data_IF_078001232724
#
_entry.id   IF_078001232724
#
_cell.length_a   1.000
_cell.length_b   1.000
_cell.length_c   1.000
_cell.angle_alpha   90.00
_cell.angle_beta   90.00
_cell.angle_gamma   90.00
#
_symmetry.space_group_name_H-M   'P 1'
#
loop_
_entity.id
_entity.type
_entity.pdbx_description
1 polymer ?
#
# COMPACT_ATOMS: atom_id res chain seq x y z
N UNK A 1 67.44 37.38 14.36
CA UNK A 1 66.33 38.31 14.65
C UNK A 1 64.98 37.65 13.52
N UNK A 2 64.24 37.08 14.46
CA UNK A 2 63.41 36.59 15.39
C UNK A 2 62.70 35.43 14.87
N UNK A 3 62.56 34.36 15.36
CA UNK A 3 61.43 32.95 15.40
C UNK A 3 60.57 33.59 15.99
N UNK A 4 59.15 33.42 15.71
CA UNK A 4 57.88 32.71 16.59
C UNK A 4 57.24 32.14 16.11
N UNK A 5 56.00 31.43 16.72
CA UNK A 5 55.43 30.34 15.49
C UNK A 5 53.71 31.41 15.66
N UNK A 6 52.60 30.90 14.92
CA UNK A 6 51.42 30.46 14.95
C UNK A 6 50.64 28.98 14.43
N UNK A 7 50.85 28.67 15.47
CA UNK A 7 49.74 27.32 15.63
C UNK A 7 48.07 27.71 15.02
N UNK A 8 47.61 27.41 13.80
CA UNK A 8 46.21 27.47 13.12
C UNK A 8 45.53 25.79 13.51
N UNK A 9 45.10 25.71 14.35
CA UNK A 9 44.36 24.94 15.57
C UNK A 9 43.26 24.42 14.52
N UNK A 10 43.55 23.24 14.29
CA UNK A 10 42.39 22.51 13.74
C UNK A 10 41.36 22.74 14.44
N UNK A 11 40.28 23.35 13.31
CA UNK A 11 39.21 23.69 13.46
C UNK A 11 38.72 22.09 13.22
N UNK A 12 38.64 21.08 13.64
CA UNK A 12 37.49 19.84 13.71
C UNK A 12 36.12 20.30 13.81
N UNK A 13 35.58 20.80 12.55
CA UNK A 13 33.98 20.42 12.42
C UNK A 13 33.57 19.17 12.98
N UNK A 14 33.07 19.82 13.89
CA UNK A 14 31.87 18.58 14.99
C UNK A 14 31.00 18.54 13.95
N UNK A 15 31.11 17.80 13.03
CA UNK A 15 29.94 16.99 12.33
C UNK A 15 29.02 16.13 13.41
N UNK A 16 28.24 16.40 13.75
CA UNK A 16 27.06 15.78 14.92
C UNK A 16 27.22 14.78 14.60
N UNK A 17 27.74 13.35 14.53
CA UNK A 17 27.56 12.17 13.95
C UNK A 17 26.23 12.15 13.69
N UNK A 18 25.20 11.89 13.04
CA UNK A 18 23.63 11.87 12.88
C UNK A 18 23.53 10.65 13.54
N UNK A 19 22.97 10.79 15.03
CA UNK A 19 22.46 9.48 15.35
C UNK A 19 21.40 8.46 14.20
N UNK A 20 21.99 7.92 14.30
CA UNK A 20 21.84 6.98 13.26
C UNK A 20 20.17 6.77 12.99
N UNK A 21 19.55 7.37 11.79
CA UNK A 21 18.11 7.46 11.67
C UNK A 21 18.13 5.82 11.05
N UNK A 22 17.33 5.27 11.38
CA UNK A 22 17.36 3.54 10.61
C UNK A 22 17.07 3.71 9.39
N UNK A 23 17.24 3.89 8.64
CA UNK A 23 16.44 3.91 6.53
C UNK A 23 15.24 2.95 6.73
N UNK A 24 13.82 3.60 6.30
CA UNK A 24 12.87 2.90 6.13
C UNK A 24 12.99 1.45 5.69
N UNK A 25 14.03 1.60 4.97
CA UNK A 25 14.32 0.07 3.98
C UNK A 25 14.83 -1.17 5.21
N UNK A 26 15.95 -0.34 6.23
CA UNK A 26 15.74 -0.98 7.38
C UNK A 26 15.11 -1.53 8.20
N UNK A 27 13.84 -0.92 8.70
CA UNK A 27 12.84 -1.18 9.05
C UNK A 27 11.78 -1.69 8.55
N UNK A 28 11.76 -1.77 7.57
CA UNK A 28 10.40 -2.47 6.11
C UNK A 28 11.23 -4.34 6.08
N UNK A 29 12.80 -4.10 6.03
CA UNK A 29 13.59 -5.36 6.17
C UNK A 29 12.98 -6.46 7.72
N UNK A 30 13.29 -5.75 8.57
CA UNK A 30 13.21 -6.21 10.13
C UNK A 30 11.82 -6.89 10.33
N UNK A 31 10.41 -5.44 9.88
CA UNK A 31 9.77 -6.25 9.95
C UNK A 31 8.97 -7.07 9.20
N UNK A 32 9.46 -7.22 7.80
CA UNK A 32 8.99 -8.38 6.50
C UNK A 32 9.58 -9.92 7.11
N UNK A 33 10.87 -9.41 8.04
CA UNK A 33 11.67 -10.84 8.27
C UNK A 33 10.97 -11.10 9.71
N UNK A 34 10.45 -10.39 10.88
CA UNK A 34 9.79 -10.85 11.60
C UNK A 34 8.39 -11.58 11.40
N UNK A 35 7.72 -10.75 10.52
CA UNK A 35 6.33 -11.67 9.80
C UNK A 35 6.84 -12.89 9.42
N UNK A 36 7.45 -12.94 8.53
CA UNK A 36 7.61 -14.17 7.68
C UNK A 36 8.02 -15.19 8.63
N UNK A 37 9.21 -15.38 9.86
CA UNK A 37 9.24 -15.69 10.40
C UNK A 37 8.76 -16.25 11.81
N UNK A 38 8.28 -15.03 12.49
CA UNK A 38 7.73 -15.18 13.54
C UNK A 38 6.21 -14.85 13.46
N UNK A 39 5.68 -14.43 12.20
CA UNK A 39 4.14 -14.16 12.41
C UNK A 39 3.70 -13.01 13.24
N UNK A 40 2.64 -12.55 12.63
CA UNK A 40 2.40 -10.86 13.15
C UNK A 40 1.97 -10.77 14.60
N UNK A 41 1.71 -12.11 15.39
CA UNK A 41 1.73 -12.09 16.72
C UNK A 41 3.23 -11.32 17.42
N UNK A 42 4.25 -12.02 17.33
CA UNK A 42 5.57 -11.12 17.39
C UNK A 42 5.91 -9.49 17.08
N UNK A 43 5.69 -9.13 15.97
CA UNK A 43 4.72 -7.80 15.79
C UNK A 43 4.20 -7.10 16.81
N UNK A 44 2.94 -7.86 16.92
CA UNK A 44 2.22 -6.85 18.15
C UNK A 44 3.23 -7.01 19.45
N UNK A 45 3.89 -7.18 20.14
CA UNK A 45 4.34 -7.42 21.34
C UNK A 45 5.84 -6.55 21.07
N UNK A 46 5.94 -6.63 20.31
CA UNK A 46 7.58 -5.55 19.70
C UNK A 46 7.33 -4.20 19.42
N UNK A 47 6.93 -3.75 20.86
CA UNK A 47 6.11 -1.92 20.45
C UNK A 47 7.40 -0.95 19.66
N UNK A 48 8.66 -1.11 19.45
CA UNK A 48 9.28 -0.59 19.47
C UNK A 48 9.51 -0.78 17.71
N UNK A 49 9.32 -1.73 17.16
CA UNK A 49 8.57 -1.87 14.95
C UNK A 49 7.33 -0.90 14.82
N UNK A 50 6.41 -1.38 15.55
CA UNK A 50 5.39 -0.66 15.36
C UNK A 50 5.40 0.76 15.30
N UNK A 51 6.05 1.06 16.32
CA UNK A 51 6.02 2.85 16.37
C UNK A 51 6.95 3.38 15.43
N UNK A 52 7.86 2.90 14.53
CA UNK A 52 8.80 3.04 13.27
C UNK A 52 7.65 3.30 12.45
N UNK A 53 6.55 2.70 12.33
CA UNK A 53 5.80 2.77 10.93
C UNK A 53 5.28 3.43 10.24
N UNK A 54 5.50 3.78 9.08
CA UNK A 54 4.98 4.72 7.78
C UNK A 54 3.89 4.05 7.04
N UNK A 55 3.92 5.02 5.81
CA UNK A 55 2.88 4.50 5.30
C UNK A 55 3.80 3.84 3.60
N UNK A 56 5.09 4.59 3.85
CA UNK A 56 6.36 4.00 3.16
C UNK A 56 6.87 3.09 3.63
N UNK A 57 7.23 2.65 4.81
CA UNK A 57 7.56 1.51 5.04
C UNK A 57 6.29 0.61 5.27
N UNK A 58 5.15 0.92 5.03
CA UNK A 58 4.15 -0.04 4.85
C UNK A 58 4.12 -0.96 3.61
N UNK A 59 4.12 0.44 2.25
CA UNK A 59 4.29 -0.02 1.68
C UNK A 59 5.19 -0.86 0.62
N UNK A 60 6.63 -0.28 1.43
CA UNK A 60 7.80 -1.57 0.89
C UNK A 60 7.64 -2.74 1.60
N UNK A 61 7.10 -3.07 3.01
CA UNK A 61 6.55 -4.42 3.23
C UNK A 61 5.92 -5.34 2.36
N UNK A 62 4.50 -4.60 2.10
CA UNK A 62 3.36 -5.49 1.29
C UNK A 62 4.15 -5.06 -0.23
N UNK A 63 4.71 -4.50 -1.21
CA UNK A 63 5.47 -4.61 -2.17
C UNK A 63 6.50 -6.11 -1.98
N UNK A 64 7.13 -6.26 -1.10
CA UNK A 64 8.27 -7.38 -1.07
C UNK A 64 7.98 -8.51 -1.41
N UNK A 65 8.20 -8.98 -2.52
CA UNK A 65 7.67 -10.60 -3.21
C UNK A 65 8.29 -11.55 -2.00
N UNK A 66 9.14 -11.76 -1.52
CA UNK A 66 9.47 -12.65 -0.19
C UNK A 66 8.43 -13.05 0.79
N UNK A 67 7.73 -11.76 1.17
CA UNK A 67 6.70 -11.82 1.90
C UNK A 67 5.32 -12.40 1.37
N UNK A 68 4.83 -13.73 2.24
CA UNK A 68 3.62 -14.05 1.41
C UNK A 68 2.38 -13.21 1.51
N UNK A 69 1.78 -13.50 0.77
CA UNK A 69 0.15 -12.59 0.61
C UNK A 69 -0.52 -12.64 1.82
N UNK A 70 -0.73 -13.60 2.29
CA UNK A 70 -1.48 -14.10 3.80
C UNK A 70 -0.84 -13.25 4.90
N UNK A 71 0.86 -12.87 5.19
CA UNK A 71 1.31 -12.44 6.09
C UNK A 71 1.27 -10.84 5.84
N UNK A 72 1.19 -9.99 4.03
CA UNK A 72 0.54 -9.07 3.56
C UNK A 72 -0.63 -8.88 4.29
N UNK A 73 -1.63 -9.41 4.19
CA UNK A 73 -3.05 -9.68 4.53
C UNK A 73 -3.64 -9.32 6.10
N UNK A 74 -2.84 -9.88 6.68
CA UNK A 74 -2.60 -10.11 8.24
C UNK A 74 -2.29 -8.81 8.73
N UNK A 75 -1.03 -8.15 8.65
CA UNK A 75 -0.69 -6.83 9.16
C UNK A 75 -1.38 -5.83 8.48
N UNK A 76 -1.85 -5.98 7.08
CA UNK A 76 -2.64 -4.88 6.58
C UNK A 76 -4.41 -4.64 7.57
N UNK A 77 -4.62 -5.90 7.55
CA UNK A 77 -5.75 -6.36 8.40
C UNK A 77 -5.58 -5.51 10.23
N UNK A 78 -4.15 -5.83 10.48
CA UNK A 78 -3.83 -5.17 11.84
C UNK A 78 -3.80 -3.89 11.50
N UNK A 79 -3.19 -3.50 10.80
CA UNK A 79 -2.89 -2.11 10.63
C UNK A 79 -4.54 -1.27 10.84
N UNK A 80 -4.85 -2.10 9.55
CA UNK A 80 -6.60 -0.95 9.63
C UNK A 80 -7.98 -1.08 10.42
N UNK A 81 -7.91 -2.33 11.30
CA UNK A 81 -8.83 -2.62 12.04
C UNK A 81 -8.86 -2.34 13.79
N UNK A 82 -7.15 -2.21 14.16
CA UNK A 82 -6.69 -1.86 15.14
C UNK A 82 -6.47 -0.05 15.88
N UNK A 83 -7.35 0.52 16.68
CA UNK A 83 -8.19 1.98 16.75
C UNK A 83 -6.82 2.28 17.65
N UNK A 84 -5.36 2.02 17.94
CA UNK A 84 -4.44 2.33 18.33
C UNK A 84 -3.49 2.96 17.20
N UNK A 85 -4.00 2.37 16.01
CA UNK A 85 -2.86 2.70 15.10
C UNK A 85 -4.13 3.56 13.64
N UNK A 86 -4.29 4.29 14.44
CA UNK A 86 -5.47 4.97 13.40
C UNK A 86 -4.50 5.77 12.80
N UNK A 87 -3.43 6.52 12.75
CA UNK A 87 -2.30 7.41 11.97
C UNK A 87 -1.34 6.40 11.25
N UNK A 88 -1.48 4.82 11.33
CA UNK A 88 -0.96 4.10 10.66
C UNK A 88 -2.08 3.36 9.54
N UNK A 89 -3.25 3.68 9.70
CA UNK A 89 -3.91 3.24 8.45
C UNK A 89 -3.56 2.95 7.43
N UNK A 90 -4.19 2.15 6.66
CA UNK A 90 -3.32 1.93 5.12
C UNK A 90 -3.80 3.25 4.50
N UNK A 91 -3.12 3.73 3.63
CA UNK A 91 -3.90 4.79 2.18
C UNK A 91 -3.47 3.85 1.05
N UNK A 92 -4.14 4.83 0.08
CA UNK A 92 -4.62 4.19 -0.95
C UNK A 92 -3.61 3.18 -1.64
N UNK A 93 -2.44 3.66 -1.76
CA UNK A 93 -0.83 3.04 -2.13
C UNK A 93 -1.40 1.31 -1.63
N UNK A 94 -1.41 1.24 -0.11
CA UNK A 94 -0.73 0.21 0.38
C UNK A 94 -2.28 -0.94 0.08
N UNK A 95 -3.48 -0.46 0.13
CA UNK A 95 -5.13 -0.97 -0.68
C UNK A 95 -4.59 -1.71 -1.71
N UNK A 96 -3.72 -0.93 -2.59
CA UNK A 96 -3.68 -1.18 -3.98
C UNK A 96 -2.38 -2.18 -4.34
N UNK A 97 -1.48 -2.00 -3.76
CA UNK A 97 -0.06 -2.99 -3.48
C UNK A 97 -0.80 -3.99 -3.16
N UNK A 98 -1.79 -4.34 -1.95
CA UNK A 98 -2.36 -5.57 -1.19
C UNK A 98 -2.85 -6.02 -2.41
N UNK A 99 -3.68 -5.41 -2.84
CA UNK A 99 -4.96 -5.98 -4.00
C UNK A 99 -3.99 -6.93 -5.63
N UNK A 100 -2.90 -6.35 -5.54
CA UNK A 100 -2.11 -6.31 -7.01
C UNK A 100 -1.43 -8.30 -6.20
N UNK A 101 -0.55 -7.84 -5.42
CA UNK A 101 -0.39 -9.24 -4.47
C UNK A 101 -1.70 -10.05 -4.31
N UNK A 102 -2.85 -9.84 -4.09
CA UNK A 102 -3.95 -10.96 -3.88
C UNK A 102 -4.11 -11.55 -5.25
N UNK A 103 -3.91 -10.76 -6.03
CA UNK A 103 -4.15 -11.19 -7.59
C UNK A 103 -3.67 -12.03 -7.90
N UNK A 104 -2.66 -11.80 -8.01
CA UNK A 104 -1.29 -13.12 -8.58
C UNK A 104 -1.97 -13.99 -7.48
N UNK A 105 -1.94 -14.10 -6.10
CA UNK A 105 -2.25 -15.29 -5.35
C UNK A 105 -3.63 -15.71 -5.77
N UNK A 106 -4.64 -15.26 -6.77
CA UNK A 106 -5.93 -15.59 -7.01
C UNK A 106 -6.76 -15.96 -5.84
N UNK A 107 -6.73 -14.77 -5.00
CA UNK A 107 -7.44 -14.74 -3.85
C UNK A 107 -8.70 -13.45 -3.81
N UNK A 108 -9.37 -13.73 -5.05
CA UNK A 108 -10.42 -12.71 -4.91
C UNK A 108 -11.52 -12.27 -3.80
N UNK A 109 -11.78 -13.33 -3.16
CA UNK A 109 -12.72 -12.72 -1.69
C UNK A 109 -11.98 -11.81 -1.22
N UNK A 110 -10.35 -11.99 -1.00
CA UNK A 110 -10.04 -11.07 -0.43
C UNK A 110 -9.58 -9.80 -0.89
N UNK A 111 -9.46 -9.74 -2.54
CA UNK A 111 -9.37 -8.80 -3.53
C UNK A 111 -11.20 -8.12 -2.94
N UNK A 112 -12.21 -8.49 -3.28
CA UNK A 112 -12.99 -7.84 -2.74
C UNK A 112 -13.38 -6.88 -1.50
N UNK A 113 -12.81 -7.42 -0.69
CA UNK A 113 -12.86 -6.88 0.81
C UNK A 113 -11.70 -5.67 0.99
N UNK A 114 -11.20 -5.40 -0.09
CA UNK A 114 -9.60 -4.56 -0.60
C UNK A 114 -10.27 -3.28 -1.14
N UNK A 115 -11.13 -3.56 -2.33
CA UNK A 115 -11.80 -3.08 -3.00
C UNK A 115 -12.82 -2.26 -2.38
N UNK A 116 -14.01 -3.18 -2.01
CA UNK A 116 -15.28 -2.07 -1.17
C UNK A 116 -14.60 -1.31 0.10
N UNK A 117 -12.92 -1.29 0.49
CA UNK A 117 -12.52 -0.34 1.53
C UNK A 117 -12.22 0.32 1.07
N UNK A 118 -11.88 0.43 -0.41
CA UNK A 118 -11.32 1.99 -0.89
C UNK A 118 -12.51 2.28 -1.14
N UNK A 119 -13.92 1.96 -1.93
CA UNK A 119 -15.47 2.58 -2.08
C UNK A 119 -15.75 3.08 -0.80
N UNK A 120 -16.02 2.23 0.41
CA UNK A 120 -16.73 2.94 1.24
C UNK A 120 -15.73 3.78 2.57
N UNK A 121 -14.75 4.42 1.86
CA UNK A 121 -13.93 5.32 2.54
C UNK A 121 -13.90 6.43 1.71
N UNK A 122 -14.60 7.65 1.94
CA UNK A 122 -14.30 8.83 1.61
C UNK A 122 -12.92 9.24 1.56
N UNK A 123 -12.39 9.30 1.85
CA UNK A 123 -10.26 9.65 2.31
C UNK A 123 -9.59 8.71 1.26
N UNK A 124 -9.71 7.63 0.61
CA UNK A 124 -9.60 6.98 -0.37
C UNK A 124 -9.85 7.11 -1.53
N UNK A 125 -11.20 7.73 -2.01
CA UNK A 125 -12.26 7.60 -3.21
C UNK A 125 -11.33 8.61 -3.54
N UNK A 126 -10.99 8.37 -5.07
CA UNK A 126 -10.31 9.72 -6.18
C UNK A 126 -10.91 9.17 -7.66
N UNK A 127 -10.82 9.65 -8.56
CA UNK A 127 -10.91 9.29 -9.77
C UNK A 127 -10.26 7.85 -9.74
N UNK A 128 -10.94 7.01 -10.82
CA UNK A 128 -10.08 5.90 -11.71
C UNK A 128 -9.14 5.86 -12.10
N UNK A 129 -8.83 7.10 -13.04
CA UNK A 129 -7.53 7.37 -13.02
C UNK A 129 -6.26 7.46 -12.15
N UNK A 130 -6.56 8.23 -11.27
CA UNK A 130 -5.79 8.43 -9.93
C UNK A 130 -5.57 6.97 -8.95
N UNK A 131 -6.21 6.11 -9.02
CA UNK A 131 -6.42 4.81 -8.82
C UNK A 131 -5.41 3.90 -9.52
N UNK A 132 -5.58 4.17 -10.81
CA UNK A 132 -5.11 3.20 -11.62
C UNK A 132 -3.37 3.60 -11.28
N UNK A 133 -3.31 5.12 -11.79
CA UNK A 133 -1.95 5.41 -11.46
C UNK A 133 -0.65 5.06 -10.76
N UNK A 134 -1.58 4.32 -9.47
CA UNK A 134 -0.45 4.10 -8.32
C UNK A 134 -0.15 2.93 -8.84
N UNK A 135 -0.86 1.98 -9.48
CA UNK A 135 -0.69 0.72 -10.15
C UNK A 135 0.65 0.58 -11.15
N UNK A 136 0.62 1.65 -12.21
CA UNK A 136 1.77 1.32 -13.70
C UNK A 136 2.70 1.67 -13.35
N UNK A 137 3.78 1.55 -12.38
CA UNK A 137 4.50 2.19 -11.77
C UNK A 137 5.23 0.71 -12.44
N UNK A 138 4.94 -0.40 -12.97
CA UNK A 138 5.29 -1.41 -13.68
C UNK A 138 5.63 -2.67 -12.90
N UNK A 139 5.51 -2.45 -11.73
CA UNK A 139 5.53 -3.58 -10.53
C UNK A 139 4.62 -4.76 -10.78
N UNK A 140 3.14 -4.46 -11.48
CA UNK A 140 2.52 -5.35 -11.44
C UNK A 140 1.83 -5.64 -13.24
N UNK A 141 1.64 -6.69 -13.21
CA UNK A 141 0.59 -7.26 -14.35
C UNK A 141 -0.17 -6.31 -14.95
N UNK A 142 -0.37 -6.00 -16.09
CA UNK A 142 -1.49 -5.07 -16.99
C UNK A 142 -2.56 -5.53 -16.37
N UNK A 143 -2.76 -6.78 -16.46
CA UNK A 143 -3.91 -7.74 -16.05
C UNK A 143 -4.53 -7.14 -14.45
N UNK A 144 -4.09 -7.17 -13.42
CA UNK A 144 -4.11 -6.63 -12.48
C UNK A 144 -5.07 -4.65 -12.63
N UNK A 145 -4.92 -4.36 -13.21
CA UNK A 145 -5.43 -2.95 -13.63
C UNK A 145 -6.65 -3.25 -13.98
N UNK A 146 -6.85 -3.84 -15.42
CA UNK A 146 -8.00 -4.79 -16.02
C UNK A 146 -8.70 -4.87 -14.95
N UNK A 147 -8.55 -5.83 -14.28
CA UNK A 147 -8.99 -6.71 -12.53
C UNK A 147 -9.20 -5.81 -11.42
N UNK A 148 -9.01 -4.92 -11.29
CA UNK A 148 -9.21 -3.49 -10.68
C UNK A 148 -10.43 -3.02 -10.93
N UNK A 149 -10.33 -2.70 -12.70
CA UNK A 149 -11.67 -1.88 -13.16
C UNK A 149 -12.79 -2.69 -13.03
N UNK A 150 -12.72 -3.97 -13.52
CA UNK A 150 -14.40 -4.99 -13.08
C UNK A 150 -14.52 -4.90 -12.04
N UNK A 151 -13.42 -5.24 -10.83
CA UNK A 151 -14.09 -5.30 -9.02
C UNK A 151 -14.43 -4.09 -8.76
N UNK A 152 -14.14 -2.71 -8.97
CA UNK A 152 -14.06 -1.61 -8.86
C UNK A 152 -15.85 -1.24 -9.48
N UNK A 153 -16.33 -1.46 -10.48
CA UNK A 153 -17.43 -1.28 -11.42
C UNK A 153 -18.07 -1.90 -10.34
N UNK A 154 -17.82 -2.92 -10.37
CA UNK A 154 -19.23 -3.85 -9.79
C UNK A 154 -19.63 -3.45 -8.39
N UNK A 155 -18.47 -3.31 -7.41
CA UNK A 155 -18.20 -2.52 -6.00
C UNK A 155 -19.09 -1.16 -6.44
N UNK A 156 -19.07 -0.91 -7.21
CA UNK A 156 -19.35 0.96 -7.18
C UNK A 156 -20.86 0.11 -7.85
N UNK A 157 -21.36 -0.08 -8.45
CA UNK A 157 -22.83 -0.37 -9.04
C UNK A 157 -23.51 -0.94 -7.92
N UNK A 158 -23.26 -2.37 -7.26
CA UNK A 158 -23.42 -2.85 -5.61
C UNK A 158 -24.15 -1.82 -5.05
N UNK A 159 -23.12 -1.05 -4.67
CA UNK A 159 -23.16 0.65 -3.52
C UNK A 159 -24.32 1.12 -4.25
N UNK A 160 -25.22 1.34 -5.74
CA UNK A 160 -25.43 2.04 -6.44
C UNK A 160 -24.73 3.71 -6.35
N UNK A 161 -23.71 3.67 -6.39
CA UNK A 161 -22.30 4.57 -6.80
C UNK A 161 -22.73 4.50 -8.35
N UNK A 162 -23.58 5.41 -9.12
CA UNK A 162 -23.42 4.85 -10.75
C UNK A 162 -22.52 5.84 -11.65
N UNK A 163 -22.16 6.89 -10.97
CA UNK A 163 -21.83 7.99 -11.42
C UNK A 163 -20.21 7.47 -11.92
N UNK A 164 -19.58 6.74 -10.67
CA UNK A 164 -18.45 6.25 -10.23
C UNK A 164 -18.47 5.07 -11.36
N UNK A 165 -19.51 4.32 -11.13
CA UNK A 165 -19.16 3.13 -11.58
C UNK A 165 -19.50 3.29 -13.45
N UNK A 166 -20.19 4.05 -14.26
CA UNK A 166 -20.09 4.53 -15.43
C UNK A 166 -18.71 5.44 -15.45
N UNK A 167 -17.94 6.22 -14.62
CA UNK A 167 -16.43 6.28 -14.67
C UNK A 167 -15.83 5.29 -14.76
N UNK A 168 -15.73 4.42 -14.21
CA UNK A 168 -14.50 3.20 -14.69
C UNK A 168 -15.06 2.67 -16.00
N UNK A 169 -16.24 2.02 -16.21
CA UNK A 169 -16.68 1.87 -17.06
C UNK A 169 -16.18 2.49 -18.56
N UNK A 170 -16.35 4.02 -18.47
CA UNK A 170 -15.66 4.88 -19.92
C UNK A 170 -14.30 4.65 -19.21
N UNK A 171 -13.58 4.55 -18.48
CA UNK A 171 -12.31 4.70 -18.22
C UNK A 171 -11.65 3.11 -19.05
N UNK A 172 -12.36 1.49 -18.57
CA UNK A 172 -11.91 1.00 -18.94
C UNK A 172 -12.00 0.22 -20.60
N UNK A 173 -13.03 0.95 -21.46
CA UNK A 173 -13.71 0.78 -22.40
C UNK A 173 -12.40 1.42 -23.47
N UNK A 174 -11.73 2.84 -22.87
CA UNK A 174 -10.89 3.45 -23.70
C UNK A 174 -9.82 3.05 -23.79
N UNK A 175 -9.11 2.47 -22.41
CA UNK A 175 -8.57 1.43 -22.32
C UNK A 175 -8.12 -0.07 -22.79
N UNK A 176 -9.26 -0.21 -23.58
CA UNK A 176 -9.23 -1.82 -23.79
C UNK A 176 -9.23 -2.78 -22.79
N UNK A 177 -9.82 -2.42 -21.59
CA UNK A 177 -10.15 -3.50 -20.85
C UNK A 177 -11.26 -3.95 -20.57
N UNK A 178 -11.65 -5.18 -20.39
CA UNK A 178 -13.04 -5.71 -20.37
C UNK A 178 -13.64 -5.63 -19.26
N UNK A 179 -14.51 -5.57 -18.89
CA UNK A 179 -15.45 -5.20 -17.76
C UNK A 179 -16.44 -6.83 -17.97
N UNK A 180 -15.92 -7.81 -16.68
CA UNK A 180 -17.03 -9.11 -17.38
C UNK A 180 -18.11 -9.11 -17.53
N UNK A 181 -19.04 -9.99 -18.25
CA UNK A 181 -20.22 -9.31 -18.81
C UNK A 181 -21.22 -9.72 -17.60
N UNK A 182 -20.86 -10.79 -16.37
CA UNK A 182 -21.44 -10.93 -15.48
C UNK A 182 -21.33 -9.48 -14.57
N UNK A 183 -20.41 -8.60 -14.83
CA UNK A 183 -20.50 -7.74 -13.37
C UNK A 183 -21.22 -6.89 -14.28
N UNK A 184 -21.93 -6.72 -15.62
CA UNK A 184 -22.75 -5.43 -15.94
C UNK A 184 -24.66 -6.16 -15.37
N UNK A 185 -24.69 -7.73 -15.31
CA UNK A 185 -25.92 -7.87 -14.73
C UNK A 185 -26.34 -7.08 -13.56
N UNK A 186 -25.54 -6.41 -12.40
CA UNK A 186 -26.09 -5.21 -11.73
C UNK A 186 -26.54 -3.98 -12.29
N UNK A 187 -26.40 -4.02 -12.93
CA UNK A 187 -26.99 -2.29 -14.02
C UNK A 187 -28.25 -2.72 -14.12
N UNK A 188 -28.64 -4.38 -14.63
CA UNK A 188 -30.22 -4.53 -14.85
C UNK A 188 -31.07 -4.62 -14.05
N UNK A 189 -30.88 -4.95 -12.90
CA UNK A 189 -31.85 -5.26 -11.25
C UNK A 189 -32.01 -4.23 -10.86
N UNK A 190 -31.89 -3.03 -11.39
CA UNK A 190 -32.29 -1.79 -10.70
C UNK A 190 -32.89 -0.53 -11.51
#
# INVERSE_FOLDING_TARGET
>A
MLSFPNTHRTLKKLIPSDDTMISNQQVAQKIAKTLIESGLQHLKTSSSLLSNLNPHITHLILSDPVVPPQSCLSLFNFLRRNPSLKSHRPNLQAHLTLFCRLHEARRFAQMNNVVSAIVNNDLLRCPVSGIVSLIEDGRYEPESVEKLCDMLFRVYADNKMFDEANGVFDYAYKNGFEIEERSCFVLCLH
#
